data_IF_418880433221
#
_entry.id   IF_418880433221
#
_cell.length_a   1.000
_cell.length_b   1.000
_cell.length_c   1.000
_cell.angle_alpha   90.00
_cell.angle_beta   90.00
_cell.angle_gamma   90.00
#
_symmetry.space_group_name_H-M   'P 1'
#
loop_
_entity.id
_entity.type
_entity.pdbx_description
1 polymer ?
#
# COMPACT_ATOMS: atom_id res chain seq x y z
N UNK A 1 -57.75 -22.68 -34.38
CA UNK A 1 -58.97 -22.24 -34.93
C UNK A 1 -58.96 -20.91 -34.11
N UNK A 2 -58.15 -19.44 -34.64
CA UNK A 2 -58.91 -18.22 -34.56
C UNK A 2 -59.28 -17.31 -32.88
N UNK A 3 -58.85 -16.91 -32.69
CA UNK A 3 -58.37 -15.09 -33.10
C UNK A 3 -57.98 -13.77 -32.65
N UNK A 4 -56.97 -13.51 -32.96
CA UNK A 4 -56.91 -11.57 -32.74
C UNK A 4 -57.03 -11.02 -31.46
N UNK A 5 -55.38 -10.75 -30.69
CA UNK A 5 -55.35 -8.95 -31.15
C UNK A 5 -56.12 -7.76 -30.38
N UNK A 6 -55.24 -7.09 -29.47
CA UNK A 6 -55.04 -6.01 -29.48
C UNK A 6 -54.26 -4.70 -29.22
N UNK A 7 -54.48 -3.91 -30.21
CA UNK A 7 -53.10 -2.77 -30.46
C UNK A 7 -53.55 -1.67 -29.89
N UNK A 8 -52.62 -0.84 -29.51
CA UNK A 8 -52.77 0.62 -28.94
C UNK A 8 -51.73 1.33 -28.25
N UNK A 9 -50.93 1.81 -29.16
CA UNK A 9 -51.16 3.47 -29.55
C UNK A 9 -50.13 4.72 -28.59
N UNK A 10 -49.45 4.85 -28.88
CA UNK A 10 -48.77 5.99 -28.63
C UNK A 10 -49.30 7.55 -27.90
N UNK A 11 -48.94 8.21 -27.27
CA UNK A 11 -48.54 9.55 -27.39
C UNK A 11 -48.82 10.70 -26.11
N UNK A 12 -48.55 11.47 -25.36
CA UNK A 12 -48.05 12.89 -25.13
C UNK A 12 -46.79 13.57 -25.07
N UNK A 13 -46.43 14.50 -26.02
CA UNK A 13 -46.72 15.76 -25.79
C UNK A 13 -45.86 16.42 -25.05
N UNK A 14 -44.68 17.37 -25.63
CA UNK A 14 -44.42 18.14 -24.90
C UNK A 14 -44.98 19.93 -25.14
N UNK A 15 -44.90 20.63 -24.07
CA UNK A 15 -45.38 21.65 -24.26
C UNK A 15 -44.01 22.72 -23.33
N UNK A 16 -43.64 23.82 -23.75
CA UNK A 16 -42.88 24.98 -23.65
C UNK A 16 -43.73 26.00 -22.69
N UNK A 17 -42.80 27.02 -22.08
CA UNK A 17 -43.65 28.47 -21.84
C UNK A 17 -44.13 28.56 -20.29
N UNK A 18 -43.91 29.62 -19.62
CA UNK A 18 -42.41 30.88 -19.37
C UNK A 18 -42.83 31.21 -18.20
N UNK A 19 -41.88 32.20 -17.55
CA UNK A 19 -41.21 33.05 -16.96
C UNK A 19 -42.71 33.54 -15.77
N UNK A 20 -42.20 34.02 -14.12
CA UNK A 20 -42.14 35.09 -13.53
C UNK A 20 -41.57 35.04 -12.29
N UNK A 21 -40.93 36.13 -11.90
CA UNK A 21 -41.15 37.29 -10.62
C UNK A 21 -40.22 37.03 -9.51
N UNK A 22 -39.44 37.80 -9.23
CA UNK A 22 -39.24 38.31 -7.58
C UNK A 22 -39.60 37.68 -5.99
N UNK A 23 -38.24 38.21 -5.21
CA UNK A 23 -38.50 39.05 -3.93
C UNK A 23 -36.95 38.31 -3.18
N UNK A 24 -36.34 39.61 -3.03
CA UNK A 24 -36.24 40.24 -2.09
C UNK A 24 -36.05 39.83 -0.64
N UNK A 25 -35.04 40.09 0.45
CA UNK A 25 -34.21 41.34 1.33
C UNK A 25 -33.71 40.74 2.03
N UNK A 26 -32.43 41.51 2.95
CA UNK A 26 -31.93 41.79 3.75
C UNK A 26 -31.70 40.94 5.20
N UNK A 27 -30.51 41.44 5.75
CA UNK A 27 -29.55 41.79 6.85
C UNK A 27 -29.51 41.27 8.38
N UNK A 28 -28.40 40.38 8.60
CA UNK A 28 -27.58 40.57 9.64
C UNK A 28 -27.89 41.14 11.07
N UNK A 29 -27.43 40.98 11.91
CA UNK A 29 -26.10 41.42 12.86
C UNK A 29 -25.04 40.59 13.26
N UNK A 30 -24.03 41.98 13.67
CA UNK A 30 -23.23 42.09 14.71
C UNK A 30 -22.03 41.50 14.94
N UNK A 31 -20.94 42.14 15.19
CA UNK A 31 -19.64 42.57 15.43
C UNK A 31 -19.72 42.75 16.44
N UNK A 32 -18.58 43.23 17.56
CA UNK A 32 -17.86 44.60 17.87
C UNK A 32 -16.40 44.52 18.00
N UNK A 33 -15.53 45.75 17.25
CA UNK A 33 -14.60 46.59 18.03
C UNK A 33 -13.32 46.86 17.74
N UNK A 34 -12.33 47.44 17.21
CA UNK A 34 -11.30 48.01 17.18
C UNK A 34 -10.79 48.72 18.41
N UNK A 35 -9.15 48.99 17.91
CA UNK A 35 -8.82 50.19 18.42
C UNK A 35 -7.42 50.54 17.67
N UNK A 36 -7.47 51.35 16.98
CA UNK A 36 -6.07 52.06 16.33
C UNK A 36 -5.15 51.68 15.28
N UNK A 37 -5.46 52.60 14.24
CA UNK A 37 -4.05 52.59 13.32
C UNK A 37 -3.14 53.83 13.48
N UNK A 38 -1.96 53.82 13.49
CA UNK A 38 -1.16 54.44 13.21
C UNK A 38 -0.22 54.43 11.69
N UNK A 39 -0.45 55.47 10.78
CA UNK A 39 0.13 55.12 9.80
C UNK A 39 1.29 55.27 9.67
N UNK A 40 2.60 55.03 8.88
CA UNK A 40 3.52 55.76 8.20
C UNK A 40 4.34 55.00 7.13
N UNK A 41 4.25 55.74 6.30
CA UNK A 41 4.58 55.42 4.74
C UNK A 41 5.93 54.30 4.08
N UNK A 42 5.16 53.83 3.02
CA UNK A 42 6.13 53.77 1.90
C UNK A 42 7.82 53.14 1.88
N UNK A 43 7.75 52.15 1.22
CA UNK A 43 8.78 51.39 0.89
C UNK A 43 8.31 49.99 -0.09
N UNK A 44 8.06 50.09 -1.42
CA UNK A 44 8.36 49.42 -2.42
C UNK A 44 8.11 47.92 -2.36
N UNK A 45 6.57 48.01 -3.05
CA UNK A 45 6.41 46.79 -4.36
C UNK A 45 7.56 46.11 -4.55
N UNK A 46 7.77 44.83 -4.50
CA UNK A 46 8.54 44.04 -5.15
C UNK A 46 7.55 42.86 -6.05
N UNK A 47 7.23 42.99 -6.89
CA UNK A 47 6.80 41.95 -7.80
C UNK A 47 7.35 40.37 -7.96
N UNK A 48 6.76 39.70 -7.47
CA UNK A 48 6.82 38.59 -7.51
C UNK A 48 6.72 37.54 -8.98
N UNK A 49 7.98 37.86 -9.92
CA UNK A 49 7.24 37.51 -11.19
C UNK A 49 8.20 36.18 -10.60
N UNK A 50 7.10 35.32 -11.03
CA UNK A 50 7.96 33.86 -11.45
C UNK A 50 9.09 33.62 -12.13
N UNK A 51 9.99 33.54 -12.04
CA UNK A 51 11.01 33.95 -12.96
C UNK A 51 11.14 32.13 -13.35
N UNK A 52 10.86 31.61 -14.38
CA UNK A 52 11.30 30.40 -14.77
C UNK A 52 12.55 29.97 -15.10
N UNK A 53 13.01 28.82 -14.35
CA UNK A 53 14.43 28.84 -14.54
C UNK A 53 14.51 28.14 -15.86
N UNK A 54 16.09 28.66 -16.25
CA UNK A 54 16.51 28.37 -17.45
C UNK A 54 17.34 27.37 -17.55
N UNK A 55 17.35 26.52 -18.19
CA UNK A 55 18.27 25.02 -18.30
C UNK A 55 19.48 25.36 -18.54
N UNK A 56 20.62 24.82 -17.87
CA UNK A 56 22.20 25.13 -18.13
C UNK A 56 22.27 24.45 -19.68
N UNK A 57 23.49 24.98 -20.35
CA UNK A 57 23.43 24.55 -21.48
C UNK A 57 24.34 23.22 -21.38
N UNK A 58 25.18 23.03 -20.30
CA UNK A 58 26.12 21.70 -19.99
C UNK A 58 25.70 20.63 -19.21
N UNK A 59 24.04 20.81 -19.76
CA UNK A 59 23.74 19.59 -18.16
C UNK A 59 23.75 18.57 -18.83
N UNK A 60 24.06 17.14 -17.95
CA UNK A 60 24.10 15.83 -17.84
C UNK A 60 22.88 15.39 -17.16
N UNK A 61 21.64 15.10 -18.27
CA UNK A 61 20.72 14.30 -17.27
C UNK A 61 20.62 13.30 -16.42
N UNK A 62 20.03 13.03 -15.59
CA UNK A 62 20.09 12.07 -14.86
C UNK A 62 19.52 10.95 -15.34
N UNK A 63 20.27 9.74 -15.51
CA UNK A 63 19.52 8.83 -16.41
C UNK A 63 18.66 8.07 -15.94
N UNK A 64 17.73 7.67 -16.64
CA UNK A 64 15.89 7.36 -16.35
C UNK A 64 16.47 5.57 -16.07
N UNK A 65 15.41 4.81 -15.23
CA UNK A 65 15.85 4.19 -14.46
C UNK A 65 15.83 2.54 -15.44
N UNK A 66 16.93 1.85 -15.51
CA UNK A 66 17.47 0.35 -16.21
C UNK A 66 16.64 -0.25 -15.50
N UNK A 67 16.25 -0.61 -14.58
CA UNK A 67 15.70 -2.21 -13.88
C UNK A 67 14.18 -1.90 -13.45
N UNK A 68 13.96 -2.58 -13.10
CA UNK A 68 12.30 -2.38 -12.31
C UNK A 68 12.66 -2.18 -10.25
N UNK A 69 14.13 -2.62 -10.48
CA UNK A 69 13.80 -2.38 -8.85
C UNK A 69 14.23 -1.35 -9.24
N UNK A 70 15.02 -0.28 -9.72
CA UNK A 70 15.14 1.29 -9.60
C UNK A 70 14.34 2.08 -10.17
N UNK A 71 13.31 1.26 -10.66
CA UNK A 71 11.97 1.94 -11.05
C UNK A 71 10.66 2.37 -9.79
N UNK A 72 11.09 0.99 -9.12
CA UNK A 72 10.28 0.90 -7.78
C UNK A 72 10.88 1.73 -6.52
N UNK A 73 11.82 2.52 -7.00
CA UNK A 73 12.64 3.34 -5.91
C UNK A 73 12.49 4.45 -6.03
N UNK A 74 11.63 5.30 -7.41
CA UNK A 74 11.56 6.21 -7.72
C UNK A 74 10.08 6.55 -6.71
N UNK A 75 10.12 8.22 -6.28
CA UNK A 75 9.23 8.74 -5.16
C UNK A 75 7.96 8.88 -6.52
N UNK A 76 6.61 8.78 -6.05
CA UNK A 76 5.71 8.62 -6.60
C UNK A 76 5.57 10.39 -6.38
N UNK A 77 5.13 11.04 -8.05
CA UNK A 77 4.47 12.53 -7.96
C UNK A 77 2.92 12.56 -7.89
N UNK A 78 2.11 13.12 -9.03
CA UNK A 78 0.40 13.28 -8.55
C UNK A 78 0.12 11.91 -9.37
N UNK A 79 -0.40 11.01 -8.11
CA UNK A 79 -1.15 9.69 -8.69
C UNK A 79 -2.73 10.12 -8.54
N UNK A 80 -3.14 11.34 -8.35
CA UNK A 80 -4.76 11.91 -8.18
C UNK A 80 -5.61 11.29 -9.19
N UNK A 81 -6.68 11.83 -9.51
CA UNK A 81 -7.68 11.10 -10.50
C UNK A 81 -6.97 11.31 -12.13
N UNK A 82 -7.16 10.68 -13.02
CA UNK A 82 -6.75 9.88 -14.52
C UNK A 82 -7.07 11.42 -15.08
N UNK A 83 -6.25 11.43 -15.97
CA UNK A 83 -6.58 13.08 -16.56
C UNK A 83 -6.48 12.11 -18.09
N UNK A 84 -7.70 12.45 -18.53
CA UNK A 84 -7.66 11.85 -20.06
C UNK A 84 -7.94 13.17 -21.01
N UNK A 85 -7.15 13.44 -21.88
CA UNK A 85 -7.28 14.58 -22.72
C UNK A 85 -6.91 15.90 -22.00
N UNK A 86 -7.30 17.06 -22.56
CA UNK A 86 -7.28 18.18 -22.03
C UNK A 86 -8.44 19.07 -22.32
N UNK A 87 -9.42 18.84 -20.40
CA UNK A 87 -10.44 19.62 -20.53
C UNK A 87 -10.21 20.38 -19.45
N UNK A 88 -11.17 21.75 -20.47
CA UNK A 88 -10.62 23.04 -19.06
C UNK A 88 -10.98 23.17 -17.62
N UNK A 89 -11.47 21.99 -17.18
CA UNK A 89 -11.90 21.44 -15.67
C UNK A 89 -10.31 20.96 -14.66
N UNK A 90 -9.62 20.67 -15.83
CA UNK A 90 -8.40 20.57 -15.31
C UNK A 90 -7.01 20.97 -15.71
N UNK A 91 -7.23 22.56 -16.67
CA UNK A 91 -6.15 22.97 -16.63
C UNK A 91 -5.72 24.10 -15.31
N UNK A 92 -6.77 23.78 -14.39
CA UNK A 92 -6.00 24.76 -12.59
C UNK A 92 -4.93 23.91 -12.52
N UNK A 93 -5.55 22.69 -12.46
CA UNK A 93 -4.37 21.56 -11.73
C UNK A 93 -3.33 21.18 -12.65
N UNK A 94 -3.33 21.21 -13.98
CA UNK A 94 -2.12 20.90 -14.85
C UNK A 94 -1.23 22.27 -15.07
N UNK A 95 -1.73 23.58 -14.59
CA UNK A 95 -0.91 24.78 -14.09
C UNK A 95 -0.31 24.49 -12.91
N UNK A 96 -0.95 24.21 -11.96
CA UNK A 96 0.07 23.70 -10.96
C UNK A 96 0.97 22.54 -10.60
N UNK A 97 1.11 22.22 -11.18
CA UNK A 97 1.61 20.84 -11.09
C UNK A 97 3.14 20.78 -12.36
N UNK A 98 3.29 21.99 -13.27
CA UNK A 98 3.45 22.32 -14.33
C UNK A 98 4.27 23.44 -13.69
N UNK A 99 3.87 24.16 -12.47
CA UNK A 99 4.57 25.71 -12.77
C UNK A 99 5.95 25.86 -12.38
N UNK A 100 6.95 24.81 -11.74
CA UNK A 100 8.13 24.63 -11.96
C UNK A 100 9.18 23.96 -13.08
N UNK A 101 8.15 23.55 -14.00
CA UNK A 101 8.91 22.61 -14.94
C UNK A 101 9.93 24.05 -15.63
N UNK A 102 10.97 23.98 -16.35
CA UNK A 102 11.79 24.89 -17.02
C UNK A 102 11.68 25.26 -18.03
N UNK A 103 11.82 26.34 -18.32
CA UNK A 103 11.55 26.86 -19.80
C UNK A 103 12.01 26.75 -21.11
N UNK A 104 11.41 25.52 -21.94
CA UNK A 104 12.32 25.16 -23.13
C UNK A 104 11.99 25.74 -24.42
N UNK A 105 11.20 27.18 -24.32
CA UNK A 105 10.59 27.84 -25.32
C UNK A 105 11.38 28.52 -26.54
N UNK A 106 12.43 28.41 -26.02
CA UNK A 106 14.01 28.50 -27.45
C UNK A 106 14.02 27.32 -28.16
N UNK A 107 15.42 26.59 -28.07
CA UNK A 107 15.88 26.24 -28.90
C UNK A 107 16.84 24.91 -28.37
N UNK A 108 16.63 24.57 -27.27
CA UNK A 108 16.47 23.50 -26.61
C UNK A 108 17.71 22.24 -27.11
N UNK A 109 18.59 21.78 -26.53
CA UNK A 109 19.38 21.03 -27.16
C UNK A 109 18.45 19.42 -26.47
N UNK A 110 19.04 18.08 -27.20
CA UNK A 110 18.07 17.18 -27.36
C UNK A 110 18.48 16.88 -25.37
N UNK A 111 20.01 17.28 -24.73
CA UNK A 111 20.55 17.13 -23.16
C UNK A 111 19.12 17.79 -22.20
N UNK A 112 19.05 18.85 -22.40
CA UNK A 112 18.17 19.81 -22.02
C UNK A 112 16.46 19.40 -22.13
N UNK A 113 15.94 18.79 -23.48
CA UNK A 113 15.12 17.95 -23.47
C UNK A 113 15.09 17.03 -22.89
N UNK A 114 15.77 15.57 -22.18
CA UNK A 114 16.17 14.70 -21.72
C UNK A 114 15.65 15.40 -20.22
N UNK A 115 16.55 16.29 -19.49
CA UNK A 115 16.38 16.71 -18.24
C UNK A 115 15.09 17.24 -18.15
N UNK A 116 14.15 17.75 -18.99
CA UNK A 116 12.98 18.41 -19.01
C UNK A 116 11.69 17.16 -18.98
N UNK A 117 12.22 16.16 -19.86
CA UNK A 117 11.20 14.98 -19.78
C UNK A 117 11.30 14.27 -18.10
N UNK A 118 12.90 13.87 -17.35
CA UNK A 118 12.89 13.72 -16.32
C UNK A 118 11.73 14.76 -15.13
N UNK A 119 11.77 16.26 -15.55
CA UNK A 119 11.45 16.58 -14.51
C UNK A 119 9.86 16.48 -14.44
N UNK A 120 9.48 16.10 -15.80
CA UNK A 120 8.03 16.15 -15.96
C UNK A 120 7.60 14.70 -15.59
N UNK A 121 8.24 13.89 -15.91
CA UNK A 121 7.92 12.53 -15.69
C UNK A 121 7.83 12.70 -13.85
N UNK A 122 8.68 13.06 -13.28
CA UNK A 122 9.18 12.71 -11.53
C UNK A 122 7.37 13.59 -11.10
N UNK A 123 6.65 14.47 -11.92
CA UNK A 123 5.59 15.23 -11.47
C UNK A 123 4.39 13.89 -11.87
N UNK A 124 4.46 13.17 -12.34
CA UNK A 124 3.37 12.35 -12.82
C UNK A 124 4.12 10.72 -12.08
N UNK A 125 5.29 10.50 -11.61
CA UNK A 125 5.38 9.30 -11.91
C UNK A 125 4.67 8.82 -10.74
N UNK A 126 4.44 7.69 -11.43
CA UNK A 126 3.65 6.38 -9.84
C UNK A 126 4.49 5.49 -9.14
N UNK A 127 3.65 4.84 -8.29
CA UNK A 127 4.56 4.15 -7.26
C UNK A 127 4.53 2.68 -7.56
N UNK A 128 5.42 2.55 -8.79
CA UNK A 128 5.59 0.92 -8.93
C UNK A 128 5.96 -0.13 -7.95
N UNK A 129 5.99 -1.33 -7.98
CA UNK A 129 6.21 -2.14 -7.13
C UNK A 129 7.12 -3.51 -7.18
N UNK A 130 8.20 -3.46 -7.37
CA UNK A 130 8.88 -4.88 -7.26
C UNK A 130 8.08 -5.63 -6.94
N UNK A 131 8.34 -7.38 -7.17
CA UNK A 131 7.94 -8.07 -6.97
C UNK A 131 7.90 -8.63 -5.58
N UNK A 132 8.88 -8.24 -4.63
CA UNK A 132 9.23 -8.99 -3.33
C UNK A 132 7.81 -9.26 -2.50
N UNK A 133 6.50 -8.66 -2.49
CA UNK A 133 5.52 -8.57 -1.69
C UNK A 133 4.82 -9.88 -2.26
N UNK A 134 4.95 -9.97 -3.49
CA UNK A 134 4.15 -10.87 -4.77
C UNK A 134 4.89 -12.57 -4.02
N UNK A 135 6.17 -12.65 -4.21
CA UNK A 135 6.96 -13.37 -4.01
C UNK A 135 7.02 -14.03 -2.38
N UNK A 136 6.74 -12.92 -1.51
CA UNK A 136 6.53 -13.52 -0.39
C UNK A 136 5.07 -14.31 -0.14
N UNK A 137 3.92 -13.70 -0.40
CA UNK A 137 2.75 -13.96 -0.83
C UNK A 137 2.68 -15.90 -1.30
N UNK A 138 3.80 -15.51 -2.78
CA UNK A 138 3.74 -16.86 -2.94
C UNK A 138 4.42 -18.03 -2.00
N UNK A 139 5.70 -17.37 -1.50
CA UNK A 139 6.35 -18.20 -0.68
C UNK A 139 5.31 -18.73 1.06
N UNK A 140 4.16 -17.87 1.28
CA UNK A 140 3.89 -18.19 2.51
C UNK A 140 2.60 -19.27 2.12
N UNK A 141 2.11 -18.96 1.16
CA UNK A 141 0.97 -19.87 0.19
C UNK A 141 1.26 -21.04 0.24
N UNK A 142 2.82 -21.64 -0.02
CA UNK A 142 3.60 -22.66 -0.36
C UNK A 142 4.05 -23.29 0.85
N UNK A 143 3.21 -23.28 2.39
CA UNK A 143 3.59 -23.80 3.15
C UNK A 143 3.07 -25.03 3.48
N UNK A 144 3.94 -26.21 4.13
CA UNK A 144 3.48 -27.56 3.73
C UNK A 144 3.75 -28.10 2.38
N UNK A 145 4.03 -27.02 1.27
CA UNK A 145 4.49 -27.71 0.53
C UNK A 145 5.86 -28.85 0.84
N UNK A 146 6.32 -29.88 0.54
CA UNK A 146 7.28 -31.17 0.85
C UNK A 146 8.27 -30.82 0.31
N UNK A 147 8.17 -30.27 -1.25
CA UNK A 147 9.26 -29.64 -1.91
C UNK A 147 9.94 -28.56 -1.47
N UNK A 148 9.72 -28.06 -0.60
CA UNK A 148 10.61 -26.98 -0.10
C UNK A 148 11.30 -27.20 1.45
N UNK A 149 12.62 -26.60 1.57
CA UNK A 149 13.55 -27.46 2.13
C UNK A 149 13.43 -26.37 3.31
N UNK A 150 13.54 -25.36 3.71
CA UNK A 150 12.91 -24.57 4.49
C UNK A 150 11.99 -25.24 5.81
N UNK A 151 12.85 -25.52 6.79
CA UNK A 151 12.07 -26.19 7.94
C UNK A 151 11.23 -25.47 8.57
N UNK A 152 10.56 -23.88 8.41
CA UNK A 152 9.78 -23.08 8.83
C UNK A 152 8.71 -23.44 8.01
N UNK A 153 8.85 -23.74 6.59
CA UNK A 153 7.42 -23.57 5.74
C UNK A 153 7.33 -24.81 5.89
N UNK A 154 7.39 -26.10 6.85
CA UNK A 154 7.04 -27.12 6.64
C UNK A 154 5.86 -27.68 7.69
N UNK A 155 4.85 -28.24 7.48
CA UNK A 155 3.82 -28.13 8.26
C UNK A 155 4.36 -29.35 9.84
N UNK A 156 4.42 -28.93 10.82
CA UNK A 156 4.46 -29.77 12.19
C UNK A 156 3.03 -30.13 12.85
N UNK A 157 3.35 -30.76 14.05
CA UNK A 157 2.33 -31.74 14.33
C UNK A 157 1.60 -30.54 15.35
N UNK A 158 1.90 -29.47 15.49
CA UNK A 158 0.89 -28.36 16.38
C UNK A 158 1.37 -26.96 15.48
N UNK A 159 0.25 -26.10 15.15
CA UNK A 159 -0.16 -24.47 14.24
C UNK A 159 -0.48 -23.91 15.55
N UNK A 160 0.29 -22.78 15.62
CA UNK A 160 0.51 -21.57 16.96
C UNK A 160 0.00 -20.56 15.60
N UNK A 161 -0.98 -19.79 16.17
CA UNK A 161 -0.88 -18.32 15.39
C UNK A 161 -0.97 -17.05 16.91
N UNK A 162 -0.87 -16.32 16.76
CA UNK A 162 -0.13 -15.30 17.67
C UNK A 162 -0.47 -13.85 16.73
N UNK A 163 -1.73 -13.46 17.38
CA UNK A 163 -2.29 -11.97 16.79
C UNK A 163 -1.32 -11.39 17.67
N UNK A 164 -0.86 -9.93 17.29
CA UNK A 164 -0.20 -8.93 17.54
C UNK A 164 -0.94 -7.58 17.14
N UNK A 165 -1.64 -7.34 17.90
CA UNK A 165 -3.02 -6.30 17.49
C UNK A 165 -2.37 -4.77 18.29
N UNK A 166 -2.21 -3.84 17.57
CA UNK A 166 -2.02 -2.39 17.68
C UNK A 166 -3.27 -1.93 18.42
N UNK A 167 -3.15 -1.73 19.73
CA UNK A 167 -4.48 -0.61 20.14
C UNK A 167 -3.88 0.73 20.65
N UNK A 168 -3.11 1.15 19.92
CA UNK A 168 -2.70 2.68 20.06
C UNK A 168 -3.87 3.28 19.31
N UNK A 169 -3.77 4.87 20.38
CA UNK A 169 -4.92 5.56 20.37
C UNK A 169 -5.20 6.11 18.60
N UNK A 170 -4.84 5.99 17.74
CA UNK A 170 -5.13 6.05 15.98
C UNK A 170 -5.85 5.07 15.53
N UNK A 171 -5.90 3.62 16.36
CA UNK A 171 -6.94 2.44 16.21
C UNK A 171 -8.28 3.17 16.46
N UNK A 172 -8.04 4.32 17.13
CA UNK A 172 -9.71 4.91 17.34
C UNK A 172 -10.16 5.52 15.95
N UNK A 173 -9.62 5.85 14.92
CA UNK A 173 -9.94 6.66 14.12
C UNK A 173 -11.67 5.88 13.13
N UNK A 174 -12.54 6.39 13.03
CA UNK A 174 -13.53 6.30 12.22
C UNK A 174 -13.11 5.72 10.93
N UNK A 175 -13.76 4.92 10.05
CA UNK A 175 -14.00 4.70 8.79
C UNK A 175 -15.14 4.96 8.06
N UNK A 176 -16.07 6.17 8.35
CA UNK A 176 -16.74 5.97 8.28
C UNK A 176 -18.12 5.35 8.58
N UNK A 177 -18.11 5.17 9.90
CA UNK A 177 -19.14 4.29 10.54
C UNK A 177 -19.13 3.33 11.29
N UNK A 178 -17.76 3.12 11.48
CA UNK A 178 -17.11 1.88 12.59
C UNK A 178 -15.28 2.36 12.91
N UNK A 179 -15.38 2.30 13.74
CA UNK A 179 -13.75 2.59 14.22
C UNK A 179 -12.37 1.50 13.18
N UNK A 180 -11.42 1.74 13.22
CA UNK A 180 -10.98 1.17 12.50
C UNK A 180 -10.29 -0.66 14.10
N UNK A 181 -10.53 0.06 15.23
CA UNK A 181 -10.16 -0.90 15.89
C UNK A 181 -11.64 -1.97 15.91
N UNK A 182 -12.71 -1.40 15.52
CA UNK A 182 -14.11 -2.39 15.87
C UNK A 182 -14.00 -3.30 14.90
N UNK A 183 -13.49 -2.90 13.46
CA UNK A 183 -12.91 -3.38 11.99
C UNK A 183 -12.37 -4.56 12.17
N UNK A 184 -11.43 -4.20 13.08
CA UNK A 184 -9.96 -5.12 13.49
C UNK A 184 -10.47 -6.60 14.43
N UNK A 185 -11.15 -5.92 15.41
CA UNK A 185 -12.12 -6.90 16.35
C UNK A 185 -12.97 -7.76 15.42
N UNK A 186 -13.36 -7.49 14.42
CA UNK A 186 -14.58 -7.91 13.33
C UNK A 186 -13.44 -9.03 13.00
N UNK A 187 -13.04 -8.53 12.11
CA UNK A 187 -11.86 -9.27 11.06
C UNK A 187 -10.41 -10.48 12.01
N UNK A 188 -10.50 -10.38 13.28
CA UNK A 188 -9.81 -11.05 13.86
C UNK A 188 -10.76 -11.76 14.78
N UNK A 189 -12.18 -11.47 15.06
CA UNK A 189 -12.88 -12.52 15.21
C UNK A 189 -13.06 -13.89 14.29
N UNK A 190 -13.96 -13.08 13.29
CA UNK A 190 -13.97 -14.65 12.15
C UNK A 190 -12.91 -15.41 11.53
N UNK A 191 -12.27 -14.99 12.05
CA UNK A 191 -10.47 -15.24 11.31
C UNK A 191 -10.04 -16.14 12.26
N UNK A 192 -10.36 -16.02 13.31
CA UNK A 192 -10.11 -17.14 14.73
C UNK A 192 -11.87 -18.56 14.62
N UNK A 193 -12.56 -17.86 14.42
CA UNK A 193 -13.41 -18.75 14.26
C UNK A 193 -13.60 -19.67 13.13
N UNK A 194 -12.20 -19.55 12.21
CA UNK A 194 -12.51 -19.89 10.65
C UNK A 194 -11.39 -21.27 10.83
N UNK A 195 -10.71 -20.97 12.24
CA UNK A 195 -9.17 -21.71 11.97
C UNK A 195 -9.85 -23.78 12.71
N UNK A 196 -9.05 -24.38 12.52
CA UNK A 196 -9.01 -25.41 12.84
C UNK A 196 -9.36 -25.77 14.56
N UNK A 197 -9.63 -26.91 14.86
CA UNK A 197 -10.50 -26.64 16.32
C UNK A 197 -8.70 -27.36 17.17
N UNK A 198 -7.50 -28.01 16.18
CA UNK A 198 -6.53 -28.18 16.86
C UNK A 198 -5.56 -27.17 16.67
N UNK A 199 -6.12 -26.23 15.91
CA UNK A 199 -5.00 -25.06 16.11
C UNK A 199 -4.82 -24.63 17.42
N UNK A 200 -3.63 -23.70 17.75
CA UNK A 200 -3.86 -22.74 18.78
C UNK A 200 -3.61 -21.39 18.44
N UNK A 201 -4.35 -20.57 19.32
CA UNK A 201 -4.43 -19.18 18.83
C UNK A 201 -4.19 -18.17 20.12
N UNK A 202 -3.39 -17.26 20.07
CA UNK A 202 -3.08 -16.27 20.88
C UNK A 202 -3.31 -14.72 20.59
N UNK A 203 -3.59 -14.55 21.64
CA UNK A 203 -3.91 -12.67 21.08
C UNK A 203 -3.10 -11.36 22.40
N UNK A 204 -2.24 -10.62 21.83
CA UNK A 204 -1.77 -9.68 22.20
C UNK A 204 -2.04 -8.88 21.83
N UNK A 205 -2.28 -7.58 22.51
CA UNK A 205 -2.74 -6.42 22.23
C UNK A 205 -1.11 -4.96 22.88
N UNK A 206 -1.00 -3.97 22.38
CA UNK A 206 0.30 -2.96 22.69
C UNK A 206 -0.13 -1.64 22.32
N UNK A 207 0.40 -0.79 23.11
CA UNK A 207 0.25 0.54 23.39
C UNK A 207 -1.25 0.60 24.00
N UNK A 208 -1.64 -0.07 24.48
CA UNK A 208 -3.58 0.12 25.17
C UNK A 208 -3.09 0.64 26.76
N UNK A 209 -2.32 1.40 26.76
CA UNK A 209 -2.39 2.28 27.99
C UNK A 209 -1.68 3.60 28.27
N UNK A 210 -2.48 4.61 28.58
CA UNK A 210 -2.42 5.91 28.88
C UNK A 210 -3.17 6.67 27.73
N UNK A 211 -2.48 8.10 27.77
CA UNK A 211 -3.21 8.72 26.52
C UNK A 211 -1.89 9.11 25.78
N UNK A 212 -2.70 10.09 24.24
CA UNK A 212 -1.75 10.06 23.40
C UNK A 212 -0.94 11.52 23.72
N UNK A 213 -0.71 11.84 24.60
CA UNK A 213 -0.03 12.86 25.70
C UNK A 213 1.21 12.36 25.54
N UNK A 214 2.39 12.95 25.16
CA UNK A 214 3.97 12.98 25.30
C UNK A 214 4.31 12.35 26.93
N UNK A 215 3.38 13.22 28.09
CA UNK A 215 3.22 12.47 29.54
C UNK A 215 3.22 11.59 29.66
N UNK A 216 2.39 10.66 29.03
CA UNK A 216 1.65 9.28 29.14
C UNK A 216 2.97 8.45 28.35
N UNK A 217 3.78 8.87 27.22
CA UNK A 217 4.32 8.27 26.09
C UNK A 217 5.25 7.07 27.15
N UNK A 218 6.24 7.19 28.24
CA UNK A 218 6.84 6.21 28.97
C UNK A 218 5.86 5.03 29.65
N UNK A 219 4.72 5.67 30.07
CA UNK A 219 4.04 4.03 29.85
C UNK A 219 2.82 3.31 28.73
N UNK A 220 2.87 4.59 27.65
CA UNK A 220 2.30 3.87 26.85
C UNK A 220 3.34 2.83 25.82
N UNK A 221 4.52 2.96 25.79
CA UNK A 221 5.56 2.70 24.75
C UNK A 221 6.15 1.86 26.63
N UNK A 222 5.37 1.49 27.58
CA UNK A 222 5.79 -0.28 28.25
C UNK A 222 4.84 -1.22 28.60
N UNK A 223 3.61 -0.75 27.23
CA UNK A 223 2.35 -1.47 27.54
C UNK A 223 2.16 -2.39 26.51
N UNK A 224 2.47 -3.88 26.45
CA UNK A 224 1.94 -4.73 26.03
C UNK A 224 1.54 -6.38 26.73
N UNK A 225 0.68 -6.66 26.73
CA UNK A 225 -0.55 -7.66 26.97
C UNK A 225 -0.71 -8.61 26.55
N UNK A 226 -0.67 -9.79 26.38
CA UNK A 226 -1.01 -11.37 26.16
C UNK A 226 -2.82 -11.11 27.10
N UNK A 227 -3.18 -10.70 25.77
CA UNK A 227 -5.29 -10.63 26.70
C UNK A 227 -5.61 -11.91 26.38
N UNK A 228 -5.06 -13.22 25.64
CA UNK A 228 -5.87 -14.31 25.64
C UNK A 228 -4.47 -15.35 25.30
N UNK A 229 -4.34 -16.30 26.25
CA UNK A 229 -2.73 -17.08 26.15
C UNK A 229 -3.05 -17.91 24.97
N UNK A 230 -1.99 -18.61 24.67
CA UNK A 230 -1.86 -19.90 23.30
C UNK A 230 -2.53 -20.70 23.62
N UNK A 231 -3.69 -21.12 22.86
CA UNK A 231 -4.28 -22.38 23.30
C UNK A 231 -5.44 -22.66 22.37
N UNK A 232 -6.17 -23.82 22.82
CA UNK A 232 -7.23 -23.94 22.18
C UNK A 232 -8.29 -22.59 22.18
N UNK A 233 -8.79 -22.61 21.06
CA UNK A 233 -10.05 -21.07 20.57
C UNK A 233 -10.97 -21.78 21.32
N UNK A 234 -11.54 -20.95 22.45
CA UNK A 234 -12.82 -20.95 22.90
C UNK A 234 -13.28 -19.26 22.86
N UNK A 235 -14.69 -19.47 21.92
CA UNK A 235 -15.20 -18.44 21.63
C UNK A 235 -15.90 -17.43 22.53
N UNK A 236 -15.93 -17.89 24.01
CA UNK A 236 -16.21 -17.03 24.95
C UNK A 236 -15.04 -16.55 25.51
N UNK A 237 -14.46 -17.24 25.86
CA UNK A 237 -13.31 -16.05 26.56
C UNK A 237 -12.21 -15.83 25.28
N UNK A 238 -12.70 -15.82 24.44
CA UNK A 238 -11.77 -15.00 23.35
C UNK A 238 -12.63 -13.83 23.11
N UNK A 239 -13.96 -13.78 22.62
CA UNK A 239 -14.49 -12.75 23.00
C UNK A 239 -14.58 -11.29 24.32
N UNK A 240 -14.41 -12.12 25.50
CA UNK A 240 -14.45 -11.20 26.55
C UNK A 240 -12.81 -10.94 26.77
N UNK A 241 -11.83 -11.78 26.30
CA UNK A 241 -10.24 -10.91 26.05
C UNK A 241 -10.22 -9.55 25.59
N UNK A 242 -10.65 -9.73 23.70
CA UNK A 242 -11.09 -8.98 23.10
C UNK A 242 -11.68 -7.62 23.25
N UNK A 243 -12.36 -7.31 24.47
CA UNK A 243 -12.74 -6.12 24.90
C UNK A 243 -11.98 -5.36 25.55
N UNK A 244 -11.24 -5.68 25.92
CA UNK A 244 -9.70 -5.33 26.60
C UNK A 244 -9.02 -4.43 26.01
N UNK A 245 -8.96 -4.92 24.38
CA UNK A 245 -8.13 -3.89 23.48
C UNK A 245 -8.78 -2.69 23.21
N UNK A 246 -8.50 -1.59 23.61
CA UNK A 246 -9.34 0.00 23.54
C UNK A 246 -8.11 0.03 22.81
N UNK A 247 -8.33 1.28 21.72
CA UNK A 247 -7.43 2.25 21.45
C UNK A 247 -7.29 3.34 22.23
N UNK A 248 -5.83 3.84 22.91
CA UNK A 248 -5.42 4.60 23.69
C UNK A 248 -3.60 4.59 23.26
N UNK A 249 -2.78 5.55 23.82
CA UNK A 249 -1.45 5.69 24.30
C UNK A 249 -1.10 5.62 22.95
N UNK A 250 -0.16 5.13 22.73
CA UNK A 250 1.53 5.04 21.75
C UNK A 250 1.52 3.57 21.34
N UNK A 251 2.00 3.30 20.13
CA UNK A 251 2.95 2.60 19.54
C UNK A 251 4.31 1.87 19.39
N UNK A 252 4.14 0.98 20.63
CA UNK A 252 5.27 0.41 20.95
C UNK A 252 5.53 -1.22 19.98
N UNK A 253 6.16 -1.08 18.87
CA UNK A 253 6.06 -2.09 17.78
C UNK A 253 7.27 -3.03 17.73
N UNK A 254 8.58 -2.57 18.76
CA UNK A 254 9.87 -3.05 19.15
C UNK A 254 9.42 -4.37 20.43
N UNK A 255 8.26 -3.57 21.09
CA UNK A 255 8.09 -4.52 22.29
C UNK A 255 6.92 -5.20 22.05
N UNK A 256 6.07 -5.23 21.06
CA UNK A 256 4.85 -6.61 20.63
C UNK A 256 5.81 -7.41 20.17
N UNK A 257 6.65 -7.30 19.40
CA UNK A 257 7.98 -8.02 19.12
C UNK A 257 8.66 -9.15 19.88
N UNK A 258 9.20 -8.65 20.79
CA UNK A 258 10.01 -9.43 21.44
C UNK A 258 8.88 -9.98 23.00
N UNK A 259 7.85 -9.30 22.97
CA UNK A 259 7.00 -10.37 24.42
C UNK A 259 6.35 -11.54 23.54
N UNK A 260 6.12 -11.24 22.16
CA UNK A 260 5.79 -12.46 21.47
C UNK A 260 6.65 -13.94 21.24
N UNK A 261 8.10 -13.18 21.31
CA UNK A 261 8.67 -14.18 21.60
C UNK A 261 9.29 -14.87 22.53
N UNK A 262 8.90 -14.07 23.44
CA UNK A 262 8.70 -14.68 25.23
C UNK A 262 7.36 -15.58 25.23
N UNK A 263 6.25 -14.93 24.97
CA UNK A 263 4.75 -15.94 24.99
C UNK A 263 5.34 -17.49 23.93
N UNK A 264 5.69 -16.85 22.78
CA UNK A 264 6.08 -18.33 21.84
C UNK A 264 7.49 -19.45 22.66
N UNK A 265 7.83 -18.95 23.15
CA UNK A 265 8.97 -19.94 23.94
C UNK A 265 8.87 -21.21 24.37
N UNK A 266 7.64 -21.87 24.40
CA UNK A 266 7.28 -22.91 24.74
C UNK A 266 7.24 -23.70 23.27
N UNK A 267 6.91 -22.81 22.43
CA UNK A 267 6.66 -23.65 20.97
C UNK A 267 7.37 -23.27 20.10
N UNK A 268 8.71 -24.46 20.31
CA UNK A 268 10.35 -24.38 19.38
C UNK A 268 9.54 -24.67 17.83
N UNK A 269 9.72 -24.18 16.98
CA UNK A 269 9.86 -24.84 15.33
C UNK A 269 10.36 -26.31 14.90
N UNK A 270 11.16 -27.05 16.02
CA UNK A 270 10.93 -28.61 15.47
C UNK A 270 9.65 -29.17 15.88
N UNK A 271 8.72 -29.07 16.61
CA UNK A 271 7.36 -29.03 16.77
C UNK A 271 6.40 -28.62 16.30
N UNK A 272 6.49 -27.39 16.17
CA UNK A 272 5.79 -26.27 15.89
C UNK A 272 5.63 -25.47 14.44
N UNK A 273 4.37 -25.87 14.04
CA UNK A 273 4.64 -24.46 12.50
C UNK A 273 3.56 -22.95 13.69
N UNK A 274 4.71 -22.19 13.85
CA UNK A 274 4.50 -20.84 14.47
C UNK A 274 4.02 -19.54 13.59
N UNK A 275 3.28 -19.02 13.66
CA UNK A 275 2.27 -17.99 12.24
C UNK A 275 2.24 -17.04 13.46
N UNK A 276 2.67 -15.64 13.16
CA UNK A 276 2.85 -14.48 14.07
C UNK A 276 1.93 -13.26 12.77
N UNK A 277 0.73 -12.55 13.40
CA UNK A 277 0.70 -11.41 12.37
C UNK A 277 0.42 -10.46 13.51
N UNK A 278 1.98 -8.77 12.68
CA UNK A 278 1.66 -7.92 13.79
C UNK A 278 0.37 -6.67 12.60
N UNK A 279 -0.61 -6.77 13.35
CA UNK A 279 -1.13 -6.00 12.61
C UNK A 279 -1.50 -4.40 13.50
N UNK A 280 -0.79 -3.00 12.38
CA UNK A 280 -0.71 -1.98 12.98
C UNK A 280 -1.67 -0.79 12.13
N UNK A 281 -1.48 -0.11 13.31
CA UNK A 281 -2.24 1.30 11.64
C UNK A 281 -0.86 2.64 11.45
N UNK A 282 -0.05 2.64 11.85
CA UNK A 282 1.01 3.51 12.22
C UNK A 282 2.74 2.70 12.12
N UNK A 283 3.35 4.05 11.81
CA UNK A 283 5.05 3.91 12.82
C UNK A 283 5.05 3.65 14.07
N UNK A 284 6.19 3.04 14.82
CA UNK A 284 6.32 2.97 15.79
C UNK A 284 6.91 4.49 16.48
N UNK A 285 6.14 4.77 17.35
CA UNK A 285 6.17 6.07 17.97
C UNK A 285 6.64 6.23 19.31
N UNK A 286 7.66 5.24 19.48
CA UNK A 286 8.11 4.77 20.75
C UNK A 286 10.08 4.90 21.18
N UNK A 287 10.52 5.28 20.12
CA UNK A 287 11.88 5.55 19.98
C UNK A 287 12.43 4.45 19.91
N UNK A 288 11.60 3.14 19.36
CA UNK A 288 12.43 1.86 19.32
C UNK A 288 12.60 1.70 17.75
N UNK A 289 13.15 0.57 17.46
CA UNK A 289 14.10 -0.69 16.70
C UNK A 289 13.30 -1.75 15.97
N UNK A 290 12.10 -1.93 15.57
CA UNK A 290 11.05 -3.36 15.54
C UNK A 290 11.80 -3.95 14.35
N UNK A 291 12.65 -3.57 13.41
CA UNK A 291 13.34 -4.49 12.52
C UNK A 291 14.28 -4.92 13.02
N UNK A 292 15.13 -4.23 14.08
CA UNK A 292 16.24 -5.21 14.72
C UNK A 292 15.50 -6.36 15.55
N UNK A 293 14.04 -6.35 16.41
CA UNK A 293 13.52 -6.97 17.14
C UNK A 293 12.42 -7.99 15.97
N UNK A 294 12.06 -7.49 15.13
CA UNK A 294 11.78 -8.69 13.62
C UNK A 294 12.69 -10.04 13.63
N UNK A 295 14.57 -9.28 13.28
CA UNK A 295 15.05 -9.94 12.91
C UNK A 295 15.61 -11.25 13.91
N UNK A 296 15.64 -10.27 15.11
CA UNK A 296 15.81 -11.23 16.52
C UNK A 296 14.72 -12.52 16.83
N UNK A 297 13.28 -12.26 16.58
CA UNK A 297 12.64 -13.24 16.47
C UNK A 297 12.57 -14.35 15.48
N UNK A 298 13.06 -13.92 14.05
CA UNK A 298 12.98 -14.79 12.90
C UNK A 298 14.27 -15.71 12.63
N UNK A 299 15.01 -15.11 13.54
CA UNK A 299 16.26 -15.94 14.29
C UNK A 299 16.33 -17.05 15.22
N UNK A 300 15.06 -16.55 15.60
CA UNK A 300 15.05 -17.36 17.23
C UNK A 300 14.98 -19.01 16.77
N UNK A 301 14.78 -20.03 18.01
CA UNK A 301 14.52 -21.08 17.72
C UNK A 301 13.04 -21.73 17.61
N UNK A 302 11.94 -20.43 17.75
CA UNK A 302 10.70 -20.69 17.73
C UNK A 302 10.47 -20.59 15.84
N UNK A 303 11.43 -20.33 15.25
CA UNK A 303 11.41 -20.00 13.41
C UNK A 303 9.76 -19.66 13.00
N UNK A 304 9.06 -18.57 13.80
CA UNK A 304 8.00 -18.25 13.24
C UNK A 304 8.20 -17.07 11.86
N UNK A 305 6.83 -17.85 11.38
CA UNK A 305 6.97 -16.65 10.02
C UNK A 305 5.73 -15.67 10.54
N UNK A 306 6.39 -14.82 10.10
CA UNK A 306 5.91 -13.70 10.93
C UNK A 306 5.58 -12.72 9.18
N UNK A 307 4.23 -12.10 9.49
CA UNK A 307 3.16 -11.96 8.36
C UNK A 307 2.65 -10.42 9.13
N UNK A 308 2.51 -9.43 8.56
CA UNK A 308 2.85 -7.70 8.82
C UNK A 308 1.05 -7.41 8.04
N UNK A 309 0.77 -6.76 8.39
CA UNK A 309 -0.50 -6.03 8.29
C UNK A 309 -0.66 -4.48 8.43
N UNK A 310 -0.77 -3.23 7.48
CA UNK A 310 -0.75 -2.50 7.77
C UNK A 310 -1.76 -2.14 7.20
N UNK A 311 -2.97 -1.36 8.28
CA UNK A 311 -4.04 -0.92 8.56
C UNK A 311 -4.54 0.84 8.39
N UNK A 312 -4.44 1.29 7.32
CA UNK A 312 -4.86 2.80 6.83
C UNK A 312 -3.33 3.37 6.98
N UNK A 313 -2.74 3.23 6.85
CA UNK A 313 -1.10 3.23 7.18
C UNK A 313 -0.94 4.49 6.07
N UNK A 314 -0.33 5.40 7.05
CA UNK A 314 0.55 6.83 5.72
C UNK A 314 1.59 5.92 5.14
N UNK A 315 2.34 6.79 4.51
CA UNK A 315 3.95 6.15 4.05
C UNK A 315 4.82 5.95 4.61
N UNK A 316 4.76 6.98 5.47
CA UNK A 316 6.08 6.42 6.35
C UNK A 316 5.72 5.21 7.59
N UNK A 317 4.81 5.17 7.69
CA UNK A 317 4.49 4.22 8.56
C UNK A 317 4.60 2.60 7.64
N UNK A 318 4.05 2.86 6.84
CA UNK A 318 4.11 1.57 5.24
C UNK A 318 5.20 1.15 5.33
N UNK A 319 6.34 1.96 5.25
CA UNK A 319 8.12 2.18 5.09
C UNK A 319 8.76 0.91 5.92
N UNK A 320 8.56 1.70 7.57
CA UNK A 320 8.56 1.04 8.25
C UNK A 320 8.05 -0.42 8.19
N UNK A 321 6.99 -1.19 8.07
CA UNK A 321 6.22 -2.30 8.65
C UNK A 321 6.61 -2.73 7.47
N UNK A 322 7.31 -2.56 6.58
CA UNK A 322 7.61 -3.40 4.81
C UNK A 322 8.77 -3.96 5.11
N UNK A 323 9.47 -2.58 6.17
CA UNK A 323 11.10 -3.00 6.26
C UNK A 323 10.78 -4.05 7.52
N UNK A 324 10.16 -4.19 8.35
CA UNK A 324 9.90 -5.40 9.55
C UNK A 324 9.76 -6.72 8.93
N UNK A 325 8.82 -6.72 7.85
CA UNK A 325 8.34 -7.94 6.97
C UNK A 325 9.29 -8.47 6.04
N UNK A 326 10.04 -7.69 5.68
CA UNK A 326 11.34 -7.99 4.75
C UNK A 326 12.54 -8.60 5.75
N UNK A 327 12.54 -8.13 6.84
CA UNK A 327 13.51 -8.87 8.02
C UNK A 327 13.31 -10.34 8.70
N UNK A 328 11.85 -10.80 8.13
CA UNK A 328 11.00 -11.56 8.72
C UNK A 328 11.21 -12.75 7.53
N UNK A 329 11.13 -12.11 6.28
CA UNK A 329 10.55 -13.13 4.92
C UNK A 329 9.35 -13.05 4.85
N UNK A 330 8.66 -12.52 5.63
CA UNK A 330 7.57 -12.56 5.66
C UNK A 330 6.43 -11.47 5.00
N UNK A 331 5.24 -11.74 4.86
CA UNK A 331 4.14 -11.00 4.06
C UNK A 331 3.96 -9.41 4.62
N UNK A 332 4.19 -8.78 3.94
CA UNK A 332 3.36 -7.13 4.21
C UNK A 332 2.15 -6.57 3.43
N UNK A 333 1.22 -6.93 4.13
CA UNK A 333 -0.10 -6.25 3.09
C UNK A 333 -0.79 -4.80 3.89
N UNK A 334 -0.47 -3.64 2.73
CA UNK A 334 -2.08 -2.48 3.25
C UNK A 334 -3.21 -2.92 2.88
N UNK A 335 -4.19 -2.66 4.01
CA UNK A 335 -5.33 -2.74 4.16
C UNK A 335 -6.44 -1.20 4.44
N UNK A 336 -7.17 -1.07 3.74
CA UNK A 336 -7.97 0.17 3.77
C UNK A 336 -9.13 0.18 5.21
N UNK A 337 -9.53 -1.43 4.93
CA UNK A 337 -11.15 -1.31 5.70
C UNK A 337 -11.16 -2.64 6.04
N UNK A 338 -11.90 -3.37 6.70
CA UNK A 338 -12.06 -4.60 7.56
C UNK A 338 -12.63 -5.76 6.40
N UNK A 339 -12.49 -5.53 5.23
CA UNK A 339 -12.63 -6.50 4.47
C UNK A 339 -11.48 -6.74 4.24
N UNK A 340 -10.53 -5.86 3.47
CA UNK A 340 -9.13 -5.85 3.09
C UNK A 340 -8.31 -7.06 4.12
N UNK A 341 -8.71 -6.44 5.96
CA UNK A 341 -8.01 -7.16 6.67
C UNK A 341 -8.32 -8.85 6.75
N UNK A 342 -9.91 -8.78 6.62
CA UNK A 342 -10.88 -10.08 6.68
C UNK A 342 -9.40 -10.68 5.27
N UNK A 343 -9.76 -10.38 4.60
CA UNK A 343 -9.30 -11.15 2.71
C UNK A 343 -7.86 -11.39 3.56
N UNK A 344 -6.74 -10.79 4.12
CA UNK A 344 -5.21 -11.58 4.42
C UNK A 344 -5.48 -12.23 5.51
N UNK A 345 -6.46 -12.42 6.35
CA UNK A 345 -6.14 -13.30 7.77
C UNK A 345 -6.63 -14.54 7.25
N UNK A 346 -7.83 -14.77 6.45
CA UNK A 346 -8.15 -15.59 5.43
C UNK A 346 -7.27 -16.51 4.12
N UNK A 347 -6.22 -16.14 4.09
CA UNK A 347 -5.23 -16.57 3.52
C UNK A 347 -4.81 -17.63 4.34
N UNK A 348 -4.37 -17.40 5.74
CA UNK A 348 -4.23 -18.41 6.93
C UNK A 348 -5.30 -19.44 7.17
N UNK A 349 -6.57 -19.01 7.02
CA UNK A 349 -7.47 -20.27 7.28
C UNK A 349 -7.23 -21.59 6.11
N UNK A 350 -7.09 -20.97 4.63
CA UNK A 350 -6.70 -21.79 3.75
C UNK A 350 -5.27 -22.79 4.13
N UNK A 351 -4.67 -22.24 4.68
CA UNK A 351 -3.35 -22.77 5.06
C UNK A 351 -3.24 -23.44 6.13
N UNK A 352 -4.18 -22.95 7.06
CA UNK A 352 -4.15 -24.41 8.51
C UNK A 352 -5.36 -24.98 7.98
N UNK A 353 -6.55 -25.16 7.01
CA UNK A 353 -7.36 -26.27 6.47
C UNK A 353 -6.52 -27.17 5.87
N UNK A 354 -5.21 -26.72 5.03
CA UNK A 354 -4.28 -27.92 4.59
C UNK A 354 -2.93 -28.35 5.68
N UNK A 355 -3.03 -27.86 6.45
CA UNK A 355 -2.03 -28.09 7.84
C UNK A 355 -2.95 -29.49 8.32
N UNK A 356 -4.19 -29.08 8.32
CA UNK A 356 -5.21 -30.04 8.94
C UNK A 356 -5.48 -31.44 8.38
N UNK A 357 -5.82 -30.96 6.69
CA UNK A 357 -5.68 -32.09 6.03
C UNK A 357 -4.60 -32.79 6.05
N UNK A 358 -3.23 -32.12 5.79
CA UNK A 358 -1.90 -33.01 5.72
C UNK A 358 -2.14 -34.20 7.37
N UNK A 359 -2.37 -33.64 8.64
CA UNK A 359 -2.24 -34.31 10.20
C UNK A 359 -3.28 -35.14 10.03
N UNK A 360 -4.44 -34.81 9.16
CA UNK A 360 -5.38 -36.38 9.57
C UNK A 360 -4.78 -37.24 8.16
N UNK A 361 -3.94 -37.01 7.21
CA UNK A 361 -3.88 -38.10 5.86
C UNK A 361 -2.64 -37.70 5.56
N UNK A 362 -1.69 -37.31 5.74
CA UNK A 362 -0.12 -37.16 5.61
C UNK A 362 -0.18 -36.94 4.03
N UNK A 363 -1.10 -36.15 3.56
CA UNK A 363 -1.02 -35.69 2.40
C UNK A 363 -1.47 -34.33 1.81
N UNK A 364 -0.95 -33.71 1.10
CA UNK A 364 -0.54 -32.02 0.46
C UNK A 364 -1.29 -31.80 -0.64
N UNK A 365 -2.37 -31.50 -0.65
CA UNK A 365 -2.76 -31.12 -2.09
C UNK A 365 -2.33 -29.72 -2.97
N UNK A 366 -1.06 -30.11 -3.59
CA UNK A 366 -0.14 -29.41 -4.55
C UNK A 366 -1.34 -28.49 -5.72
N UNK A 367 -2.20 -28.54 -6.27
CA UNK A 367 -2.47 -28.60 -7.04
C UNK A 367 -3.52 -27.29 -7.27
N UNK A 368 -4.25 -26.48 -5.55
CA UNK A 368 -5.03 -25.16 -5.25
C UNK A 368 -4.10 -24.02 -5.59
N UNK A 369 -2.29 -23.82 -4.82
CA UNK A 369 -1.97 -23.00 -4.75
C UNK A 369 -1.20 -22.50 -6.10
N UNK A 370 -1.09 -23.30 -6.82
CA UNK A 370 -0.69 -22.66 -8.28
C UNK A 370 -1.60 -21.76 -8.94
N UNK A 371 -2.97 -22.24 -8.87
CA UNK A 371 -4.04 -21.55 -9.88
C UNK A 371 -4.36 -20.00 -8.97
N UNK A 372 -4.60 -20.07 -7.12
CA UNK A 372 -4.16 -18.59 -6.77
C UNK A 372 -2.63 -18.11 -6.94
N UNK A 373 -1.78 -18.87 -7.07
CA UNK A 373 -0.60 -17.57 -7.65
C UNK A 373 -1.14 -16.87 -8.70
N UNK A 374 -1.04 -18.00 -9.73
CA UNK A 374 -1.58 -17.74 -10.94
C UNK A 374 -2.36 -16.43 -11.23
N UNK A 375 -3.19 -16.13 -10.14
CA UNK A 375 -4.52 -15.15 -10.44
C UNK A 375 -3.60 -13.98 -9.56
N UNK A 376 -3.05 -14.07 -8.53
CA UNK A 376 -2.23 -13.26 -7.93
C UNK A 376 -0.73 -12.81 -8.55
N UNK A 377 -0.05 -13.76 -9.60
CA UNK A 377 0.40 -12.65 -10.35
C UNK A 377 -0.24 -12.06 -11.29
N UNK A 378 -1.07 -12.54 -12.38
CA UNK A 378 -2.05 -11.61 -12.84
C UNK A 378 -2.38 -9.98 -12.37
N UNK A 379 -3.15 -10.15 -11.12
CA UNK A 379 -3.59 -9.28 -10.08
C UNK A 379 -2.06 -8.11 -10.27
N UNK A 380 -1.15 -8.40 -9.53
CA UNK A 380 0.16 -7.69 -10.02
C UNK A 380 0.46 -7.01 -11.15
N UNK A 381 0.39 -8.03 -12.20
CA UNK A 381 0.96 -7.47 -13.03
C UNK A 381 -0.11 -6.70 -13.75
N UNK A 382 -1.56 -6.73 -14.08
CA UNK A 382 -2.25 -5.73 -14.25
C UNK A 382 -2.67 -4.70 -13.48
N UNK A 383 -2.26 -4.64 -11.90
CA UNK A 383 -1.53 -3.23 -11.51
C UNK A 383 -0.50 -2.30 -11.71
N UNK A 384 0.35 -2.93 -12.31
CA UNK A 384 1.43 -2.19 -12.76
C UNK A 384 1.30 -1.70 -13.98
N UNK A 385 0.71 -2.47 -14.76
CA UNK A 385 0.27 -2.38 -16.28
C UNK A 385 -0.42 -0.87 -16.14
N UNK A 386 -1.66 -1.08 -15.38
CA UNK A 386 -2.26 0.24 -15.14
C UNK A 386 -1.25 1.75 -14.61
N UNK A 387 -0.87 1.02 -13.90
CA UNK A 387 0.25 2.58 -13.27
C UNK A 387 0.63 2.87 -13.83
N UNK A 388 1.70 2.36 -15.44
CA UNK A 388 2.24 2.65 -17.03
C UNK A 388 1.30 3.33 -17.56
N UNK A 389 0.20 2.48 -17.59
CA UNK A 389 -0.61 3.47 -18.66
C UNK A 389 -1.01 4.96 -18.03
N UNK A 390 -1.73 4.78 -16.92
CA UNK A 390 -1.93 5.96 -16.43
C UNK A 390 -0.85 7.03 -16.42
N UNK A 391 0.21 6.52 -16.08
CA UNK A 391 1.70 7.54 -15.98
C UNK A 391 1.85 8.29 -17.00
N UNK A 392 2.00 7.08 -18.50
CA UNK A 392 2.19 7.46 -19.59
C UNK A 392 1.06 8.48 -20.69
N UNK A 393 -0.28 8.15 -20.07
CA UNK A 393 -1.12 9.23 -20.26
C UNK A 393 -1.11 10.35 -19.92
N UNK A 394 -0.84 10.59 -18.68
CA UNK A 394 -0.94 11.95 -17.76
C UNK A 394 0.61 12.97 -18.12
N UNK A 395 1.65 12.33 -18.89
CA UNK A 395 2.76 13.13 -19.13
C UNK A 395 2.28 13.58 -20.72
N UNK A 396 1.55 12.28 -21.12
CA UNK A 396 1.09 12.76 -22.60
C UNK A 396 0.18 14.07 -22.60
N UNK A 397 -0.56 14.27 -22.03
CA UNK A 397 -1.68 15.08 -21.65
C UNK A 397 -0.99 16.42 -21.39
N UNK A 398 -0.19 16.56 -20.07
CA UNK A 398 0.63 17.62 -19.69
C UNK A 398 1.32 18.27 -20.69
N UNK A 399 2.06 17.76 -21.81
CA UNK A 399 3.06 17.75 -23.01
C UNK A 399 1.96 18.35 -24.25
N UNK A 400 1.03 17.61 -24.26
CA UNK A 400 -0.19 18.41 -25.15
C UNK A 400 -0.32 20.00 -24.88
N UNK A 401 -0.96 19.74 -23.56
CA UNK A 401 -1.56 20.67 -23.08
C UNK A 401 -0.38 21.98 -23.43
N UNK A 402 0.62 21.78 -22.95
CA UNK A 402 1.94 22.94 -22.68
C UNK A 402 2.41 23.09 -23.98
N UNK A 403 2.13 22.48 -24.87
CA UNK A 403 2.10 22.54 -26.44
C UNK A 403 0.99 23.66 -27.29
N UNK A 404 -0.29 23.18 -26.89
CA UNK A 404 -1.26 23.56 -27.35
C UNK A 404 -2.01 24.84 -26.99
N UNK A 405 -2.09 24.50 -25.38
CA UNK A 405 -2.60 25.85 -25.07
C UNK A 405 -1.64 26.72 -24.46
N UNK A 406 -0.76 26.49 -23.70
CA UNK A 406 0.19 27.26 -23.16
C UNK A 406 1.39 27.93 -24.54
N UNK A 407 1.32 27.02 -25.46
CA UNK A 407 2.18 27.32 -26.50
C UNK A 407 4.27 27.66 -25.94
N UNK A 408 4.28 26.91 -25.13
CA UNK A 408 5.16 26.54 -24.55
C UNK A 408 6.37 25.79 -24.98
N UNK A 409 6.40 25.22 -26.23
CA UNK A 409 7.42 24.79 -27.36
C UNK A 409 6.96 24.23 -28.48
N UNK A 410 7.97 24.26 -29.23
CA UNK A 410 7.68 23.78 -30.47
C UNK A 410 7.11 22.74 -30.85
N UNK A 411 7.10 22.49 -32.16
CA UNK A 411 6.21 21.34 -32.75
C UNK A 411 7.30 19.78 -32.63
N UNK A 412 8.46 20.80 -32.72
CA UNK A 412 10.03 19.37 -32.89
C UNK A 412 10.26 19.15 -31.36
N UNK A 413 9.95 20.30 -30.37
CA UNK A 413 10.24 19.46 -29.22
C UNK A 413 8.83 19.15 -28.34
N UNK A 414 7.57 19.10 -28.39
CA UNK A 414 6.77 17.98 -28.41
C UNK A 414 6.60 16.58 -28.65
N UNK A 415 7.22 16.69 -30.04
CA UNK A 415 7.24 15.39 -30.86
C UNK A 415 8.24 14.79 -30.14
N UNK A 416 9.66 15.29 -30.06
CA UNK A 416 10.94 14.56 -29.10
C UNK A 416 10.07 14.35 -27.50
N UNK A 417 9.49 14.73 -27.04
CA UNK A 417 8.99 14.48 -25.51
C UNK A 417 8.10 13.56 -25.61
N UNK A 418 7.26 13.39 -26.46
CA UNK A 418 6.26 12.16 -26.85
C UNK A 418 7.02 11.07 -27.46
N UNK A 419 7.75 10.98 -28.07
CA UNK A 419 8.55 10.07 -28.31
C UNK A 419 9.31 9.33 -27.19
N UNK A 420 10.21 10.28 -26.38
CA UNK A 420 10.51 9.94 -25.25
C UNK A 420 10.01 9.40 -24.09
N UNK A 421 8.88 10.03 -23.56
CA UNK A 421 7.37 9.22 -23.39
C UNK A 421 7.41 7.61 -23.30
N UNK A 422 6.76 7.53 -24.85
CA UNK A 422 6.82 6.33 -25.31
C UNK A 422 7.54 5.66 -24.94
N UNK A 423 9.11 5.82 -25.23
CA UNK A 423 10.19 5.12 -25.03
C UNK A 423 10.40 4.16 -24.15
N UNK A 424 9.95 5.19 -22.86
CA UNK A 424 10.35 4.82 -21.34
C UNK A 424 9.08 4.12 -21.30
N UNK A 425 7.66 4.10 -21.49
CA UNK A 425 6.92 3.62 -20.85
C UNK A 425 6.87 2.41 -22.03
N UNK A 426 7.29 2.37 -23.05
CA UNK A 426 7.16 0.64 -24.10
C UNK A 426 8.66 -0.38 -22.88
N UNK A 427 9.58 0.14 -22.56
CA UNK A 427 10.45 -0.13 -21.84
C UNK A 427 10.08 -0.74 -20.66
N UNK A 428 9.31 0.13 -19.99
CA UNK A 428 8.80 -0.74 -18.87
C UNK A 428 7.67 -1.80 -18.50
N UNK A 429 6.73 -1.68 -19.82
CA UNK A 429 6.12 -2.47 -20.21
C UNK A 429 6.34 -3.97 -20.50
N UNK A 430 7.72 -4.27 -21.66
CA UNK A 430 8.55 -5.39 -21.89
C UNK A 430 9.49 -5.76 -20.43
N UNK A 431 9.78 -4.96 -19.58
CA UNK A 431 10.46 -5.48 -18.73
C UNK A 431 9.20 -6.42 -17.43
N UNK A 432 8.20 -5.72 -17.35
CA UNK A 432 7.18 -6.59 -16.80
C UNK A 432 6.19 -7.35 -17.09
N UNK A 433 6.68 -7.50 -18.92
CA UNK A 433 6.24 -8.46 -19.40
C UNK A 433 7.49 -9.97 -19.14
N UNK A 434 8.75 -9.75 -19.47
CA UNK A 434 9.54 -10.62 -19.00
C UNK A 434 9.75 -11.22 -17.85
N UNK A 435 9.69 -10.04 -16.32
CA UNK A 435 9.14 -10.65 -15.13
C UNK A 435 7.75 -11.58 -14.99
N UNK A 436 6.78 -11.27 -15.31
CA UNK A 436 5.75 -12.27 -15.75
C UNK A 436 5.93 -13.50 -15.92
N UNK A 437 6.50 -13.53 -17.04
CA UNK A 437 7.17 -14.78 -17.30
C UNK A 437 7.98 -15.68 -16.65
N UNK A 438 9.02 -14.94 -16.04
CA UNK A 438 9.74 -15.76 -14.91
C UNK A 438 8.86 -16.00 -13.38
N UNK A 439 8.09 -15.07 -13.25
CA UNK A 439 6.90 -15.29 -12.13
C UNK A 439 6.01 -16.75 -12.12
N UNK A 440 5.43 -17.12 -13.76
CA UNK A 440 4.59 -18.44 -14.50
C UNK A 440 6.21 -19.37 -14.46
N UNK A 441 7.01 -18.93 -14.91
CA UNK A 441 7.75 -20.25 -14.66
C UNK A 441 8.18 -20.72 -13.38
N UNK A 442 8.29 -19.72 -12.04
CA UNK A 442 8.35 -19.92 -10.33
C UNK A 442 7.20 -21.07 -10.21
N UNK A 443 5.99 -20.78 -10.53
CA UNK A 443 5.02 -21.07 -10.13
C UNK A 443 4.69 -22.51 -10.54
N UNK A 444 5.52 -22.54 -11.90
CA UNK A 444 5.38 -24.08 -12.13
C UNK A 444 6.74 -25.10 -11.59
N UNK A 445 7.52 -24.65 -11.30
CA UNK A 445 8.87 -24.96 -10.74
C UNK A 445 8.86 -25.28 -9.35
N UNK A 446 9.77 -25.52 -8.97
CA UNK A 446 9.95 -25.71 -7.05
C UNK A 446 10.28 -24.63 -6.38
N UNK A 447 9.35 -24.11 -5.73
CA UNK A 447 9.12 -23.07 -5.46
C UNK A 447 10.49 -22.30 -4.80
N UNK A 448 11.10 -22.87 -3.72
CA UNK A 448 12.47 -22.34 -3.08
C UNK A 448 13.61 -22.00 -3.72
N UNK A 449 14.59 -22.67 -4.54
CA UNK A 449 15.59 -22.17 -5.68
C UNK A 449 15.01 -21.53 -6.45
N UNK A 450 13.90 -21.11 -6.96
CA UNK A 450 13.22 -20.49 -8.15
C UNK A 450 12.88 -19.12 -7.15
N UNK A 451 12.68 -18.80 -6.20
CA UNK A 451 12.04 -17.46 -5.96
C UNK A 451 13.59 -17.02 -5.48
N UNK A 452 14.61 -17.90 -4.55
CA UNK A 452 15.46 -17.12 -4.42
C UNK A 452 16.82 -16.71 -5.18
N UNK A 453 16.52 -17.43 -6.34
CA UNK A 453 17.12 -17.02 -7.82
C UNK A 453 16.12 -15.51 -8.49
N UNK A 454 15.03 -15.13 -8.13
CA UNK A 454 14.62 -14.15 -8.90
C UNK A 454 14.80 -12.68 -7.93
N UNK A 455 14.90 -13.18 -6.23
CA UNK A 455 15.00 -12.00 -5.20
C UNK A 455 16.50 -11.48 -5.54
N UNK A 456 17.31 -12.64 -5.62
CA UNK A 456 19.09 -12.30 -6.14
C UNK A 456 18.57 -11.69 -7.33
N UNK A 457 18.49 -11.64 -8.41
CA UNK A 457 18.66 -10.91 -9.73
C UNK A 457 17.26 -9.58 -9.66
N UNK A 458 16.59 -9.43 -8.68
CA UNK A 458 16.31 -8.29 -8.52
C UNK A 458 17.08 -7.39 -7.19
N UNK A 459 17.87 -7.63 -6.41
CA UNK A 459 18.34 -7.58 -5.65
C UNK A 459 19.77 -6.97 -6.46
N UNK A 460 19.88 -7.78 -7.41
CA UNK A 460 21.67 -7.46 -8.25
C UNK A 460 21.71 -6.04 -8.70
N UNK A 461 20.79 -5.74 -9.19
CA UNK A 461 20.29 -4.53 -10.07
C UNK A 461 20.15 -3.85 -8.63
N UNK A 462 19.84 -3.73 -7.83
CA UNK A 462 19.83 -2.38 -6.92
C UNK A 462 21.48 -1.67 -6.41
N UNK A 463 22.02 -1.26 -6.59
CA UNK A 463 23.18 -0.51 -6.14
C UNK A 463 23.18 -0.63 -4.80
N UNK A 464 24.44 -1.77 -4.09
CA UNK A 464 24.87 -2.12 -2.62
C UNK A 464 25.72 -0.59 -1.87
N UNK A 465 24.79 0.69 -1.45
CA UNK A 465 25.21 1.22 -0.58
C UNK A 465 25.72 0.70 0.41
N UNK A 466 27.05 1.32 0.19
CA UNK A 466 28.89 0.09 1.26
C UNK A 466 28.43 1.26 2.33
#
# INVERSE_FOLDING_TARGET
>A
MKLKHFLLWTALIFILAACDGKKSVSNEPNAPKDVEATEKEKGSETDNETKKQIIAEDIEPAPLPQTLAELAELPPGYTGPQLFGIHEEDHPLLDELTAHLPDISGEPTEAQLDHYYNEILAVFQHDFKGPEELLAKMRFQAIGNPDIEDSRMQFKENLNVLVLLDASGSMGKDLGGETQMAAAKKAITNFVEGLPAEANVGLRIYGHEGTGNTSDKARSCASSDLIYPIGKYDKANFQTSLEKAQPAGWTPIQLAINEAQEDLAEFKGDQNTNIVYLVSDGVSTCDDDPVTAAKQLYGSDITPIVNVIGFNVDNEGQKQLKEVAKATEGTYEDVQNAEGLQNELDQMKEIAKNWKKWKDQKTTSINHDKIKNSLDIFGYEAGEYKKRVDEGSQVGVALQYLYQDQNLMSRETHDYLRKRNSEYHNWIEEEYIKLKRELEELNEKKIDEALQLLEEKFNQNVPRDS
#
